data_IF_996991888095
#
_entry.id   IF_996991888095
#
_cell.length_a   1.000
_cell.length_b   1.000
_cell.length_c   1.000
_cell.angle_alpha   90.00
_cell.angle_beta   90.00
_cell.angle_gamma   90.00
#
_symmetry.space_group_name_H-M   'P 1'
#
loop_
_entity.id
_entity.type
_entity.pdbx_description
1 polymer ?
#
# COMPACT_ATOMS: atom_id res chain seq x y z
N UNK A 1 -2.09 2.57 18.80
CA UNK A 1 -1.59 4.06 18.36
C UNK A 1 -1.88 3.66 16.83
N UNK A 2 -3.24 3.48 16.04
CA UNK A 2 -3.17 3.71 14.44
C UNK A 2 -2.72 4.47 13.85
N UNK A 3 -2.25 4.43 12.93
CA UNK A 3 -1.06 5.69 12.27
C UNK A 3 -1.90 6.22 10.71
N UNK A 4 -3.21 5.50 10.71
CA UNK A 4 -4.31 5.61 9.32
C UNK A 4 -3.64 5.41 8.18
N UNK A 5 -2.12 4.63 8.34
CA UNK A 5 -1.57 4.40 6.99
C UNK A 5 -2.07 2.66 6.90
N UNK A 6 -2.31 3.15 5.21
CA UNK A 6 -2.90 1.24 4.44
C UNK A 6 -1.69 1.47 3.50
N UNK A 7 -1.80 -0.14 3.25
CA UNK A 7 -0.96 -0.40 1.60
C UNK A 7 -2.26 -1.44 1.25
N UNK A 8 -2.42 -0.71 0.12
CA UNK A 8 -3.67 -1.54 -0.88
C UNK A 8 -3.96 -1.10 -2.41
N UNK A 9 -4.64 -2.19 -3.16
CA UNK A 9 -4.79 -1.61 -4.48
C UNK A 9 -5.00 -0.46 -4.82
N UNK A 10 -5.56 -0.25 -6.08
CA UNK A 10 -6.24 0.71 -6.71
C UNK A 10 -6.86 0.52 -8.21
N UNK A 11 -8.28 0.78 -8.66
CA UNK A 11 -8.65 1.05 -9.88
C UNK A 11 -8.06 2.06 -10.37
N UNK A 12 -7.37 2.98 -9.99
CA UNK A 12 -6.81 4.24 -10.92
C UNK A 12 -5.52 3.77 -10.52
N UNK A 13 -4.34 2.98 -11.69
CA UNK A 13 -3.42 2.39 -11.89
C UNK A 13 -2.32 3.79 -11.94
N UNK A 14 -2.84 4.32 -12.91
CA UNK A 14 -1.94 5.88 -13.72
C UNK A 14 -2.18 6.56 -12.40
N UNK A 15 -2.77 6.41 -10.87
CA UNK A 15 -2.58 8.05 -10.31
C UNK A 15 -1.47 7.69 -9.03
N UNK A 16 -0.82 6.05 -9.21
CA UNK A 16 0.18 5.47 -8.29
C UNK A 16 1.52 6.46 -8.67
N UNK A 17 2.41 6.96 -7.93
CA UNK A 17 3.41 7.94 -7.97
C UNK A 17 3.20 9.27 -7.84
N UNK A 18 1.74 10.13 -8.21
CA UNK A 18 1.49 11.19 -8.17
C UNK A 18 0.75 10.95 -6.14
N UNK A 19 0.94 12.64 -5.94
CA UNK A 19 0.36 13.53 -4.92
C UNK A 19 -1.17 13.25 -4.66
N UNK A 20 -1.69 12.07 -4.28
CA UNK A 20 -3.70 11.63 -4.72
C UNK A 20 -3.87 10.79 -3.62
N UNK A 21 -2.74 10.42 -2.60
CA UNK A 21 -3.40 9.90 -1.32
C UNK A 21 -3.00 10.33 -0.22
N UNK A 22 -3.82 10.96 1.12
CA UNK A 22 -3.33 11.33 2.49
C UNK A 22 -2.45 10.66 2.98
N UNK A 23 -1.30 10.13 2.39
CA UNK A 23 -0.23 9.61 2.88
C UNK A 23 -0.43 8.01 2.62
N UNK A 24 -1.60 7.33 2.19
CA UNK A 24 -1.84 5.55 2.12
C UNK A 24 -0.95 5.58 0.76
N UNK A 25 -0.60 4.52 1.00
CA UNK A 25 0.43 3.11 -0.37
C UNK A 25 -0.23 2.38 -0.93
N UNK A 26 -0.31 3.01 -2.27
CA UNK A 26 -0.77 2.61 -3.65
C UNK A 26 0.04 1.67 -4.24
N UNK A 27 -1.08 0.76 -4.48
CA UNK A 27 0.02 -0.52 -5.68
C UNK A 27 -0.84 -0.76 -6.56
N UNK A 28 -0.37 -1.28 -7.42
CA UNK A 28 -1.07 -1.79 -8.72
C UNK A 28 -1.43 -3.40 -8.27
N UNK A 29 -2.95 -3.66 -8.47
CA UNK A 29 -3.90 -5.11 -7.59
C UNK A 29 -2.82 -5.87 -7.92
N UNK A 30 -2.18 -6.43 -9.04
CA UNK A 30 -1.14 -7.71 -9.17
C UNK A 30 -0.03 -7.73 -7.90
N UNK A 31 0.63 -6.13 -7.32
CA UNK A 31 1.49 -6.19 -6.69
C UNK A 31 0.98 -6.42 -5.18
N UNK A 32 0.30 -5.91 -4.79
CA UNK A 32 -0.16 -5.80 -3.94
C UNK A 32 -0.64 -7.72 -3.47
N UNK A 33 -1.53 -8.11 -4.20
CA UNK A 33 -1.96 -9.40 -3.88
C UNK A 33 -0.47 -10.37 -3.80
N UNK A 34 0.46 -10.07 -4.40
CA UNK A 34 1.91 -10.48 -4.39
C UNK A 34 2.45 -10.32 -3.43
N UNK A 35 2.31 -9.24 -2.86
CA UNK A 35 2.98 -8.55 -1.33
C UNK A 35 2.30 -9.33 -0.37
N UNK A 36 0.83 -9.25 -0.01
CA UNK A 36 -0.46 -10.10 0.65
C UNK A 36 0.16 -11.55 1.14
N UNK A 37 0.97 -12.43 -0.09
CA UNK A 37 1.03 -13.99 -0.29
C UNK A 37 2.14 -13.89 0.56
N UNK A 38 3.05 -13.27 0.51
CA UNK A 38 4.79 -13.14 1.10
C UNK A 38 4.85 -12.81 2.13
N UNK A 39 4.47 -11.56 2.17
CA UNK A 39 4.61 -11.11 3.49
C UNK A 39 3.12 -11.09 5.26
N UNK A 40 4.07 -11.97 6.46
CA UNK A 40 3.01 -11.86 7.54
C UNK A 40 2.37 -11.02 8.38
N UNK A 41 1.47 -10.90 8.66
CA UNK A 41 0.52 -10.05 9.57
C UNK A 41 1.61 -9.29 10.42
N UNK A 42 2.53 -9.59 11.17
CA UNK A 42 3.42 -9.21 11.92
C UNK A 42 4.97 -8.70 11.18
N UNK A 43 4.40 -8.65 10.09
CA UNK A 43 6.01 -7.57 9.06
C UNK A 43 6.07 -6.24 9.89
N UNK A 44 6.97 -5.86 10.21
CA UNK A 44 7.55 -4.54 10.25
C UNK A 44 7.40 -3.72 9.15
N UNK A 45 6.57 -2.73 9.20
CA UNK A 45 6.52 -1.57 8.13
C UNK A 45 7.47 -0.31 8.48
N UNK A 46 8.32 0.14 7.84
CA UNK A 46 9.11 1.58 8.14
C UNK A 46 8.71 2.42 6.56
N UNK A 47 7.94 3.75 7.25
CA UNK A 47 7.56 4.44 6.30
C UNK A 47 8.84 5.87 6.28
N UNK A 48 9.37 6.20 5.58
CA UNK A 48 10.57 7.18 5.54
C UNK A 48 9.92 8.70 4.77
#
# INVERSE_FOLDING_TARGET
KDTLYRIHGTNEPERIGQAASSGCIRMRNIDVVDLYNRVGADAKVIVR
#
